data_IF_947034572336
#
_entry.id   IF_947034572336
#
_cell.length_a   1.000
_cell.length_b   1.000
_cell.length_c   1.000
_cell.angle_alpha   90.00
_cell.angle_beta   90.00
_cell.angle_gamma   90.00
#
_symmetry.space_group_name_H-M   'P 1'
#
loop_
_entity.id
_entity.type
_entity.pdbx_description
1 polymer ?
#
# COMPACT_ATOMS: atom_id res chain seq x y z
N UNK A 1 8.65 45.93 -12.46
CA UNK A 1 9.38 45.78 -11.38
C UNK A 1 8.78 44.78 -9.85
N UNK A 2 7.83 45.52 -9.80
CA UNK A 2 7.07 45.61 -8.60
C UNK A 2 6.62 43.81 -8.22
N UNK A 3 6.00 43.47 -10.08
CA UNK A 3 5.24 42.29 -9.84
C UNK A 3 6.44 40.74 -9.77
N UNK A 4 7.25 41.37 -10.15
CA UNK A 4 8.98 40.39 -9.84
C UNK A 4 8.84 39.74 -8.56
N UNK A 5 9.18 40.66 -7.71
CA UNK A 5 9.27 40.39 -6.46
C UNK A 5 7.91 39.82 -5.62
N UNK A 6 6.48 39.81 -6.23
CA UNK A 6 5.49 39.19 -5.67
C UNK A 6 5.43 37.77 -6.23
N UNK A 7 6.05 37.41 -7.55
CA UNK A 7 6.20 36.19 -7.97
C UNK A 7 7.28 35.44 -7.06
N UNK A 8 8.37 36.06 -6.84
CA UNK A 8 9.61 35.13 -6.05
C UNK A 8 9.05 34.77 -4.61
N UNK A 9 8.41 35.38 -4.16
CA UNK A 9 7.24 35.30 -2.85
C UNK A 9 6.40 34.18 -2.71
N UNK A 10 5.74 34.42 -4.35
CA UNK A 10 4.29 32.82 -4.18
C UNK A 10 5.56 31.51 -4.53
N UNK A 11 6.72 31.47 -5.31
CA UNK A 11 7.53 30.24 -5.30
C UNK A 11 8.10 30.00 -4.10
N UNK A 12 8.38 30.90 -3.31
CA UNK A 12 9.08 30.79 -2.07
C UNK A 12 8.23 29.87 -1.18
N UNK A 13 6.98 30.68 -0.96
CA UNK A 13 6.17 29.90 -0.44
C UNK A 13 5.28 28.45 -0.87
N UNK A 14 5.46 28.29 -2.46
CA UNK A 14 5.39 26.61 -2.94
C UNK A 14 6.41 25.99 -2.47
N UNK A 15 7.47 26.09 -2.22
CA UNK A 15 8.45 25.11 -1.87
C UNK A 15 8.62 24.42 -0.48
N UNK A 16 8.14 25.97 0.54
CA UNK A 16 8.28 26.25 2.26
C UNK A 16 6.97 24.71 2.02
N UNK A 17 5.89 25.01 1.55
CA UNK A 17 5.08 23.94 1.42
C UNK A 17 5.43 22.75 1.16
N UNK A 18 5.90 22.40 0.11
CA UNK A 18 6.11 20.62 -0.86
C UNK A 18 7.08 20.33 0.34
N UNK A 19 7.90 21.42 1.21
CA UNK A 19 9.18 20.89 2.20
C UNK A 19 8.71 20.21 3.42
N UNK A 20 7.58 20.39 3.30
CA UNK A 20 7.04 20.38 4.94
C UNK A 20 6.35 18.54 5.02
N UNK A 21 6.39 17.78 3.85
CA UNK A 21 6.16 16.87 3.78
C UNK A 21 6.94 15.58 3.87
N UNK A 22 6.98 15.04 5.53
CA UNK A 22 8.49 14.30 5.85
C UNK A 22 7.90 12.93 6.00
N UNK A 23 8.58 12.10 5.92
CA UNK A 23 8.33 10.58 6.20
C UNK A 23 8.36 10.32 7.60
N UNK A 24 7.89 9.55 8.33
CA UNK A 24 7.34 9.14 9.52
C UNK A 24 6.97 7.74 9.19
N UNK A 25 7.96 6.92 10.35
CA UNK A 25 8.14 5.48 10.62
C UNK A 25 7.26 5.29 11.74
N UNK A 26 6.40 4.16 11.42
CA UNK A 26 5.06 3.99 12.15
C UNK A 26 5.15 2.95 13.21
N UNK A 27 4.98 2.48 14.08
CA UNK A 27 4.64 1.32 14.91
C UNK A 27 4.11 0.13 14.49
N UNK A 28 2.57 0.20 13.41
CA UNK A 28 1.98 -0.56 13.27
C UNK A 28 1.43 0.18 11.75
N UNK A 29 1.10 -0.48 10.95
CA UNK A 29 0.33 -0.71 9.65
C UNK A 29 -0.94 -1.54 9.52
N UNK A 30 -1.77 -1.75 9.33
CA UNK A 30 -2.48 -2.68 8.86
C UNK A 30 -2.50 -2.93 7.33
N UNK A 31 -1.84 -4.00 6.99
CA UNK A 31 -2.15 -4.06 5.38
C UNK A 31 -2.78 -5.27 4.94
N UNK A 32 -3.52 -5.36 3.66
CA UNK A 32 -3.98 -6.54 3.00
C UNK A 32 -3.28 -6.43 1.51
N UNK A 33 -2.88 -8.04 0.40
CA UNK A 33 -2.64 -7.88 -1.06
C UNK A 33 -4.09 -8.27 -1.38
N UNK A 34 -4.45 -7.69 -2.21
CA UNK A 34 -5.66 -8.04 -3.47
C UNK A 34 -4.70 -8.26 -5.09
N UNK A 35 -5.20 -9.54 -5.18
CA UNK A 35 -4.94 -9.70 -6.70
C UNK A 35 -5.50 -10.48 -7.61
N UNK A 36 -5.46 -10.07 -8.95
CA UNK A 36 -6.92 -10.75 -9.56
C UNK A 36 -6.17 -10.38 -11.15
N UNK A 37 -6.65 -10.80 -11.95
CA UNK A 37 -6.34 -11.34 -13.56
C UNK A 37 -6.93 -10.43 -14.69
N UNK A 38 -7.15 -10.44 -15.73
CA UNK A 38 -7.92 -10.64 -16.57
C UNK A 38 -8.19 -11.62 -17.35
N UNK A 39 -7.34 -12.71 -17.05
CA UNK A 39 -7.41 -13.68 -17.89
C UNK A 39 -8.42 -15.30 -17.25
N UNK A 40 -8.48 -14.26 -15.84
CA UNK A 40 -9.74 -15.85 -15.39
C UNK A 40 -10.23 -15.19 -13.84
N UNK A 41 -11.22 -15.75 -13.26
CA UNK A 41 -11.85 -15.31 -11.90
C UNK A 41 -11.17 -15.68 -11.07
N UNK A 42 -10.32 -16.32 -10.74
CA UNK A 42 -9.61 -16.22 -9.08
C UNK A 42 -8.45 -14.91 -8.71
N UNK A 43 -9.20 -14.97 -7.65
CA UNK A 43 -8.52 -13.68 -7.04
C UNK A 43 -7.96 -14.29 -5.42
N UNK A 44 -6.38 -13.37 -5.35
CA UNK A 44 -5.75 -13.76 -4.19
C UNK A 44 -5.50 -12.87 -3.47
N UNK A 45 -6.30 -13.23 -1.90
CA UNK A 45 -6.22 -12.04 -1.03
C UNK A 45 -5.11 -12.59 0.29
N UNK A 46 -4.45 -11.63 0.59
CA UNK A 46 -3.43 -12.11 1.87
C UNK A 46 -4.26 -11.84 3.53
N UNK A 47 -4.06 -12.64 3.90
CA UNK A 47 -4.23 -11.96 5.17
C UNK A 47 -3.90 -10.85 5.91
N UNK A 48 -5.24 -10.09 6.73
CA UNK A 48 -4.47 -8.54 7.12
C UNK A 48 -3.50 -8.77 8.29
N UNK A 49 -2.08 -8.16 7.53
CA UNK A 49 -0.94 -8.00 8.74
C UNK A 49 -0.91 -6.76 9.31
N UNK A 50 0.31 -7.12 10.46
CA UNK A 50 0.73 -5.97 11.17
C UNK A 50 2.05 -5.72 10.93
N UNK A 51 2.41 -4.86 10.18
CA UNK A 51 3.92 -4.49 9.85
C UNK A 51 4.41 -3.72 10.22
N UNK A 52 4.93 -3.60 11.20
CA UNK A 52 5.74 -2.58 12.00
C UNK A 52 6.87 -2.30 11.21
N UNK A 53 7.36 -0.81 11.90
CA UNK A 53 8.44 -0.17 10.86
C UNK A 53 8.37 0.72 9.61
N UNK A 54 6.86 0.69 8.76
CA UNK A 54 6.87 0.85 7.64
C UNK A 54 6.76 2.53 7.79
N UNK A 55 6.74 3.23 6.68
CA UNK A 55 7.04 4.44 6.31
C UNK A 55 5.65 5.33 5.91
N UNK A 56 5.16 6.22 6.59
CA UNK A 56 4.10 7.18 5.45
C UNK A 56 4.30 8.36 5.31
N UNK A 57 3.50 9.18 4.65
CA UNK A 57 3.90 10.46 4.94
C UNK A 57 3.51 11.45 6.07
N UNK A 58 3.86 12.10 6.72
CA UNK A 58 3.47 12.74 7.83
C UNK A 58 2.20 13.38 8.24
N UNK A 59 2.07 14.06 6.63
CA UNK A 59 0.84 14.96 6.87
C UNK A 59 -0.43 13.93 6.80
N UNK A 60 -0.39 13.11 5.38
CA UNK A 60 -1.89 12.82 5.06
C UNK A 60 -2.03 11.22 5.30
N UNK A 61 -0.80 10.65 6.21
CA UNK A 61 -0.46 8.98 6.50
C UNK A 61 -0.58 8.50 5.25
N UNK A 62 0.03 8.59 4.00
CA UNK A 62 -0.51 7.65 2.73
C UNK A 62 1.34 6.99 3.12
N UNK A 63 0.98 5.50 2.63
CA UNK A 63 2.06 4.62 2.77
C UNK A 63 3.21 5.10 1.56
N UNK A 64 4.30 5.16 2.33
CA UNK A 64 5.65 5.25 1.17
C UNK A 64 6.16 3.76 0.92
N UNK A 65 6.06 3.91 -0.76
CA UNK A 65 6.66 2.58 -1.78
C UNK A 65 5.23 1.56 -1.42
N UNK A 66 4.31 2.00 -1.49
CA UNK A 66 3.15 1.24 -1.83
C UNK A 66 3.48 0.36 -2.57
N UNK A 67 3.65 0.63 -3.99
CA UNK A 67 4.10 -0.19 -4.95
C UNK A 67 5.44 -1.67 -5.17
N UNK A 68 5.92 -1.13 -4.00
CA UNK A 68 7.20 -2.46 -3.25
C UNK A 68 6.63 -3.31 -2.61
N UNK A 69 5.63 -2.68 -1.90
CA UNK A 69 4.57 -3.97 -0.91
C UNK A 69 3.34 -4.69 -1.99
N UNK A 70 3.07 -4.07 -3.14
CA UNK A 70 2.83 -5.18 -4.26
C UNK A 70 3.34 -5.48 -4.42
N UNK A 71 4.60 -5.03 -5.01
CA UNK A 71 5.57 -5.84 -5.81
C UNK A 71 6.00 -7.28 -5.15
N UNK A 72 6.29 -7.44 -3.43
CA UNK A 72 6.30 -8.15 -2.82
C UNK A 72 5.08 -9.30 -3.00
N UNK A 73 4.12 -9.13 -3.08
CA UNK A 73 2.77 -10.16 -3.27
C UNK A 73 2.94 -10.59 -4.46
N UNK A 74 3.47 -9.44 -5.37
CA UNK A 74 3.43 -10.09 -6.94
C UNK A 74 4.83 -11.42 -6.84
N UNK A 75 5.92 -11.02 -6.42
CA UNK A 75 6.80 -11.97 -6.69
C UNK A 75 6.55 -13.25 -6.27
N UNK A 76 5.78 -13.40 -4.81
CA UNK A 76 5.52 -14.45 -4.14
C UNK A 76 4.38 -15.37 -4.84
N UNK A 77 3.54 -14.65 -5.46
CA UNK A 77 2.62 -15.39 -6.47
C UNK A 77 3.53 -16.26 -8.26
N UNK A 78 4.11 -15.08 -8.25
CA UNK A 78 4.92 -15.63 -9.32
C UNK A 78 5.86 -16.99 -9.07
N UNK A 79 6.51 -16.86 -8.30
CA UNK A 79 7.86 -17.79 -7.96
C UNK A 79 7.18 -18.87 -6.98
N UNK A 80 6.21 -19.19 -6.25
CA UNK A 80 5.58 -19.96 -5.49
C UNK A 80 4.79 -20.80 -5.89
N UNK A 81 3.93 -19.55 -6.52
CA UNK A 81 2.07 -20.30 -6.56
C UNK A 81 2.02 -20.00 -8.47
N UNK A 82 3.24 -20.05 -9.46
CA UNK A 82 3.57 -19.96 -10.70
C UNK A 82 2.40 -18.82 -11.32
N UNK A 83 1.55 -18.23 -10.68
CA UNK A 83 1.30 -17.31 -11.13
C UNK A 83 1.40 -15.72 -11.68
N UNK A 84 1.58 -16.09 -13.05
CA UNK A 84 2.06 -14.70 -13.40
C UNK A 84 1.15 -14.00 -14.08
N UNK A 85 1.49 -12.64 -14.25
CA UNK A 85 0.58 -11.32 -15.20
C UNK A 85 -0.65 -11.19 -14.68
N UNK A 86 -0.48 -11.61 -13.12
CA UNK A 86 -1.48 -10.81 -11.96
C UNK A 86 -1.50 -9.22 -11.50
N UNK A 87 -2.43 -8.44 -11.36
CA UNK A 87 -2.22 -7.09 -10.57
C UNK A 87 -2.67 -7.36 -9.41
N UNK A 88 -1.22 -6.94 -8.51
CA UNK A 88 -1.44 -6.78 -6.87
C UNK A 88 -1.61 -5.24 -6.76
N UNK A 89 -2.38 -5.30 -5.57
CA UNK A 89 -2.99 -4.12 -4.93
C UNK A 89 -2.50 -4.18 -3.48
N UNK A 90 -1.85 -3.01 -2.96
CA UNK A 90 -2.20 -3.04 -1.24
C UNK A 90 -3.10 -2.22 -0.65
N UNK A 91 -3.67 -2.57 0.31
CA UNK A 91 -4.32 -1.63 1.08
C UNK A 91 -4.05 -1.70 2.28
N UNK A 92 -3.31 -0.65 2.76
CA UNK A 92 -3.61 -0.37 4.21
C UNK A 92 -4.29 0.61 5.00
N UNK A 93 -4.23 0.70 6.25
CA UNK A 93 -5.31 1.14 7.48
C UNK A 93 -3.79 1.12 8.66
N UNK A 94 -3.92 2.43 9.51
CA UNK A 94 -3.50 2.58 10.42
C UNK A 94 -4.19 2.27 12.02
N UNK A 95 -5.38 1.73 11.84
CA UNK A 95 -5.89 1.28 12.52
C UNK A 95 -6.95 -0.15 12.04
N UNK A 96 -6.54 -1.55 13.11
CA UNK A 96 -6.69 -2.75 12.58
C UNK A 96 -8.32 -2.72 12.87
N UNK A 97 -9.50 -2.03 13.33
CA UNK A 97 -10.74 -2.06 13.35
C UNK A 97 -11.33 -1.85 11.64
N UNK A 98 -10.41 -0.78 11.23
CA UNK A 98 -10.71 -0.37 9.92
C UNK A 98 -10.03 -1.14 8.57
N UNK A 99 -8.87 -2.01 8.97
CA UNK A 99 -8.70 -2.39 8.06
C UNK A 99 -9.90 -3.74 7.85
N UNK A 100 -10.46 -4.39 8.84
CA UNK A 100 -10.80 -5.51 9.22
C UNK A 100 -12.51 -5.35 8.63
N UNK A 101 -13.09 -3.91 9.03
CA UNK A 101 -13.85 -3.41 8.56
C UNK A 101 -13.97 -3.34 6.89
N UNK A 102 -13.12 -2.86 6.16
CA UNK A 102 -12.70 -2.98 4.74
C UNK A 102 -12.52 -4.23 3.77
N UNK A 103 -11.52 -4.73 4.80
CA UNK A 103 -11.96 -6.07 4.48
C UNK A 103 -12.85 -6.78 4.02
N UNK A 104 -13.68 -7.30 4.60
CA UNK A 104 -14.68 -7.58 4.90
C UNK A 104 -16.04 -7.00 3.82
N UNK A 105 -15.58 -6.09 3.56
CA UNK A 105 -16.39 -4.86 2.33
C UNK A 105 -15.81 -5.51 0.60
N UNK A 106 -14.84 -5.52 0.87
CA UNK A 106 -14.15 -6.09 -0.28
C UNK A 106 -14.36 -7.65 -0.96
N UNK A 107 -14.28 -8.61 0.46
CA UNK A 107 -14.93 -9.70 0.64
C UNK A 107 -16.44 -10.10 -0.25
N UNK A 108 -17.28 -9.16 0.86
CA UNK A 108 -18.12 -9.23 0.47
C UNK A 108 -18.94 -9.14 -1.20
N UNK A 109 -18.30 -8.03 -1.94
CA UNK A 109 -17.96 -7.71 -3.11
C UNK A 109 -17.32 -8.94 -3.99
N UNK A 110 -16.43 -8.85 -3.89
CA UNK A 110 -15.86 -10.04 -4.97
C UNK A 110 -16.24 -11.40 -4.73
N UNK A 111 -16.89 -12.39 -3.55
CA UNK A 111 -17.35 -12.88 -3.33
C UNK A 111 -18.44 -13.93 -4.67
N UNK A 112 -19.08 -12.81 -4.82
CA UNK A 112 -20.03 -13.11 -5.81
C UNK A 112 -19.45 -13.49 -7.31
N UNK A 113 -19.25 -14.20 -8.62
CA UNK A 113 -18.82 -14.41 -9.50
C UNK A 113 -17.22 -14.51 -9.63
N UNK A 114 -16.39 -14.55 -8.25
CA UNK A 114 -15.28 -15.09 -7.97
C UNK A 114 -14.60 -16.22 -7.04
N UNK A 115 -13.53 -16.76 -7.45
CA UNK A 115 -13.19 -17.82 -6.52
C UNK A 115 -12.26 -16.79 -6.18
N UNK A 116 -12.53 -17.43 -4.91
CA UNK A 116 -11.58 -16.12 -3.43
C UNK A 116 -10.54 -17.39 -3.30
N UNK A 117 -9.40 -17.12 -3.19
CA UNK A 117 -7.57 -17.88 -2.37
C UNK A 117 -7.26 -16.90 -1.45
N UNK A 118 -7.22 -17.58 -0.66
CA UNK A 118 -6.51 -16.92 0.63
C UNK A 118 -4.91 -17.39 0.49
N UNK A 119 -4.68 -16.12 0.98
CA UNK A 119 -3.12 -16.51 1.02
C UNK A 119 -2.73 -15.83 3.18
N UNK A 120 -2.04 -17.36 3.54
CA UNK A 120 -1.77 -17.40 4.88
C UNK A 120 -0.63 -16.46 5.49
N UNK A 121 -1.06 -15.83 6.59
CA UNK A 121 0.44 -15.00 6.89
C UNK A 121 1.65 -16.03 6.98
N UNK A 122 1.11 -17.00 7.30
CA UNK A 122 2.60 -17.75 7.48
C UNK A 122 3.24 -18.39 6.19
N UNK A 123 2.62 -18.23 4.67
CA UNK A 123 2.94 -18.90 3.50
C UNK A 123 3.84 -17.58 2.74
N UNK A 124 3.49 -15.96 3.14
CA UNK A 124 2.98 -14.73 2.63
C UNK A 124 3.43 -13.78 3.76
N UNK A 125 4.37 -13.20 4.00
CA UNK A 125 4.04 -11.93 4.94
C UNK A 125 5.31 -10.87 4.47
N UNK A 126 4.26 -9.72 4.44
CA UNK A 126 4.75 -8.16 3.90
C UNK A 126 6.18 -8.05 4.94
N UNK A 127 7.12 -7.23 4.46
CA UNK A 127 8.00 -6.98 4.81
C UNK A 127 8.41 -5.33 4.77
N UNK A 128 8.57 -4.85 6.45
CA UNK A 128 8.85 -3.37 5.92
C UNK A 128 9.86 -2.67 5.32
N UNK A 129 9.55 -2.22 4.66
CA UNK A 129 10.79 -0.90 3.53
C UNK A 129 11.36 -0.38 4.25
N UNK A 130 12.74 -0.10 4.58
CA UNK A 130 13.92 0.93 5.16
C UNK A 130 14.13 1.79 4.44
N UNK A 131 13.31 2.96 4.60
CA UNK A 131 13.58 4.25 3.65
C UNK A 131 15.05 5.01 4.19
N UNK A 132 15.33 4.47 5.26
CA UNK A 132 16.59 4.93 6.00
C UNK A 132 18.65 4.22 5.13
N UNK A 133 18.17 3.06 4.32
CA UNK A 133 19.32 2.72 3.52
C UNK A 133 19.24 2.97 1.72
N UNK A 134 17.98 3.85 1.44
CA UNK A 134 18.08 4.89 0.28
C UNK A 134 18.48 5.62 -0.08
#
# INVERSE_FOLDING_TARGET
MKSIKYILLLVVALTALGASAKPLKTNQVYMFGFSASFKDSVIYVTDIQNVPGTWVESKNKFLLLRDEYSRQMKDYLEEKLQQEKRVCVVFYYLKKKKAEKEFLKLMKKYKKGYEVRYVNEKDFKFEAIDMTEQ
#
